data_IF_612157078104
#
_entry.id   IF_612157078104
#
_cell.length_a   1.000
_cell.length_b   1.000
_cell.length_c   1.000
_cell.angle_alpha   90.00
_cell.angle_beta   90.00
_cell.angle_gamma   90.00
#
_symmetry.space_group_name_H-M   'P 1'
#
loop_
_entity.id
_entity.type
_entity.pdbx_description
1 polymer ?
#
# COMPACT_ATOMS: atom_id res chain seq x y z
N UNK A 1 26.00 -41.75 -0.51
CA UNK A 1 27.55 -41.35 -1.26
C UNK A 1 27.26 -40.61 -2.97
N UNK A 2 26.02 -40.01 -3.20
CA UNK A 2 26.00 -38.25 -3.59
C UNK A 2 25.66 -37.99 -4.72
N UNK A 3 24.29 -37.54 -4.90
CA UNK A 3 23.85 -37.61 -6.51
C UNK A 3 23.88 -36.19 -6.42
N UNK A 4 24.72 -35.30 -7.21
CA UNK A 4 24.64 -33.45 -6.90
C UNK A 4 23.74 -33.52 -8.05
N UNK A 5 22.68 -32.22 -7.44
CA UNK A 5 21.32 -31.74 -8.17
C UNK A 5 21.67 -30.94 -8.51
N UNK A 6 22.04 -30.72 -9.63
CA UNK A 6 22.35 -29.22 -10.01
C UNK A 6 21.36 -28.30 -9.79
N UNK A 7 21.86 -26.92 -9.29
CA UNK A 7 21.18 -25.02 -9.21
C UNK A 7 20.63 -24.95 -11.11
N UNK A 8 19.01 -25.14 -10.81
CA UNK A 8 18.72 -24.43 -12.16
C UNK A 8 18.57 -22.78 -12.06
N UNK A 9 19.16 -22.24 -12.54
CA UNK A 9 19.38 -20.82 -13.45
C UNK A 9 18.06 -20.19 -13.79
N UNK A 10 17.41 -19.10 -13.04
CA UNK A 10 16.23 -18.14 -14.53
C UNK A 10 15.34 -18.46 -13.95
N UNK A 11 14.36 -17.98 -13.09
CA UNK A 11 12.79 -17.50 -13.19
C UNK A 11 12.93 -16.33 -13.57
N UNK A 12 12.53 -16.02 -14.87
CA UNK A 12 12.16 -14.97 -15.68
C UNK A 12 11.00 -13.66 -14.79
N UNK A 13 11.46 -12.70 -13.86
CA UNK A 13 10.56 -12.02 -13.92
C UNK A 13 9.28 -11.85 -14.73
N UNK A 14 8.35 -11.77 -14.13
CA UNK A 14 6.65 -11.34 -15.32
C UNK A 14 7.19 -10.09 -16.12
N UNK A 15 6.87 -9.84 -17.36
CA UNK A 15 6.87 -9.00 -18.10
C UNK A 15 5.48 -7.82 -17.74
N UNK A 16 5.84 -6.40 -17.26
CA UNK A 16 4.88 -5.44 -16.66
C UNK A 16 4.25 -5.16 -17.71
N UNK A 17 3.44 -4.40 -17.27
CA UNK A 17 2.71 -3.17 -18.47
C UNK A 17 2.22 -2.33 -17.81
N UNK A 18 2.66 -0.88 -18.38
CA UNK A 18 2.54 0.51 -17.96
C UNK A 18 1.34 1.46 -18.37
N UNK A 19 0.46 1.77 -17.83
CA UNK A 19 -0.46 2.59 -18.46
C UNK A 19 -0.45 4.18 -18.19
N UNK A 20 0.43 4.69 -19.17
CA UNK A 20 0.36 6.21 -18.71
C UNK A 20 -1.07 6.72 -19.16
N UNK A 21 -1.54 7.27 -17.76
CA UNK A 21 -2.72 8.72 -18.03
C UNK A 21 -1.75 9.90 -17.76
N UNK A 22 -1.98 11.15 -18.81
CA UNK A 22 -1.57 12.06 -19.12
C UNK A 22 -2.50 13.40 -18.14
N UNK A 23 -1.83 14.15 -16.93
CA UNK A 23 -2.86 14.97 -16.58
C UNK A 23 -2.29 16.18 -17.05
N UNK A 24 -2.53 17.53 -16.67
CA UNK A 24 -2.10 18.81 -17.20
C UNK A 24 -1.07 18.90 -15.74
N UNK A 25 -0.61 18.31 -15.25
CA UNK A 25 0.00 18.80 -13.81
C UNK A 25 1.17 18.13 -13.86
N UNK A 26 2.36 17.70 -14.73
CA UNK A 26 3.36 16.84 -14.49
C UNK A 26 2.84 15.19 -15.13
N UNK A 27 3.63 14.95 -15.93
CA UNK A 27 3.33 13.48 -15.80
C UNK A 27 3.27 12.45 -14.65
N UNK A 28 2.52 12.26 -14.06
CA UNK A 28 2.10 11.39 -12.78
C UNK A 28 2.17 10.22 -13.61
N UNK A 29 2.56 8.71 -13.09
CA UNK A 29 2.60 7.90 -13.51
C UNK A 29 1.74 6.92 -12.43
N UNK A 30 0.89 6.42 -12.85
CA UNK A 30 0.02 4.98 -12.05
C UNK A 30 1.65 3.80 -11.95
N UNK A 31 1.72 2.91 -11.00
CA UNK A 31 2.61 2.17 -11.33
C UNK A 31 1.78 0.75 -10.82
N UNK A 32 2.52 -0.70 -11.55
CA UNK A 32 1.43 -1.79 -10.48
C UNK A 32 2.42 -2.93 -10.76
N UNK A 33 2.30 -3.94 -9.99
CA UNK A 33 2.99 -5.10 -9.59
C UNK A 33 2.35 -6.35 -8.73
N UNK A 34 3.51 -7.09 -8.73
CA UNK A 34 2.80 -8.57 -7.73
C UNK A 34 3.97 -8.68 -6.93
N UNK A 35 3.81 -8.85 -5.37
CA UNK A 35 4.57 -9.81 -5.04
C UNK A 35 4.27 -10.20 -3.74
N UNK A 36 4.25 -11.80 -3.93
CA UNK A 36 3.79 -12.96 -3.12
C UNK A 36 2.17 -13.62 -3.97
N UNK A 37 1.10 -13.11 -2.66
CA UNK A 37 0.20 -12.95 -3.03
C UNK A 37 -0.59 -11.66 -3.22
N UNK A 38 0.47 -10.55 -3.00
CA UNK A 38 -0.17 -8.85 -3.19
C UNK A 38 -0.12 -8.90 -4.61
N UNK A 39 -1.14 -8.02 -4.68
CA UNK A 39 -1.36 -7.35 -6.20
C UNK A 39 -1.07 -5.59 -5.39
N UNK A 40 -0.61 -4.95 -6.20
CA UNK A 40 0.06 -3.44 -5.72
C UNK A 40 -0.21 -2.62 -6.61
N UNK A 41 -0.13 -1.46 -6.13
CA UNK A 41 -0.65 0.00 -6.92
C UNK A 41 -0.16 1.26 -6.11
N UNK A 42 0.93 1.89 -6.80
CA UNK A 42 1.19 3.18 -6.89
C UNK A 42 0.41 4.11 -7.53
N UNK A 43 -0.17 5.39 -6.80
CA UNK A 43 -0.70 6.27 -8.07
C UNK A 43 -0.88 7.18 -7.13
N UNK A 44 -0.19 8.63 -7.72
CA UNK A 44 -0.20 9.72 -6.60
C UNK A 44 -1.77 10.77 -6.72
N UNK A 45 -2.75 10.12 -7.65
CA UNK A 45 -4.22 10.98 -7.73
C UNK A 45 -5.32 10.04 -7.04
N UNK A 46 -5.07 8.57 -6.81
CA UNK A 46 -5.99 7.64 -6.39
C UNK A 46 -5.77 8.06 -4.77
N UNK A 47 -7.00 8.36 -4.00
CA UNK A 47 -7.67 8.69 -2.55
C UNK A 47 -8.51 6.85 -2.60
N UNK A 48 -8.48 6.78 -1.00
CA UNK A 48 -9.31 5.99 -0.22
C UNK A 48 -10.73 6.24 -1.27
N UNK A 49 -11.23 7.51 -0.71
CA UNK A 49 -12.37 7.53 -1.68
C UNK A 49 -12.78 6.78 -2.67
N UNK A 50 -11.89 6.89 -3.62
CA UNK A 50 -11.89 6.37 -4.92
C UNK A 50 -11.95 4.89 -4.87
N UNK A 51 -11.52 4.68 -3.67
CA UNK A 51 -11.47 2.66 -3.59
C UNK A 51 -12.87 2.50 -3.18
N UNK A 52 -13.73 3.23 -2.16
CA UNK A 52 -14.46 3.24 -1.56
C UNK A 52 -15.85 3.45 -2.51
N UNK A 53 -15.68 4.11 -3.44
CA UNK A 53 -16.53 4.50 -4.45
C UNK A 53 -17.22 3.22 -5.88
N UNK A 54 -15.42 2.98 -5.98
CA UNK A 54 -15.34 2.09 -7.16
C UNK A 54 -15.78 0.34 -6.46
N UNK A 55 -15.18 -0.26 -5.26
CA UNK A 55 -15.42 -1.70 -4.97
C UNK A 55 -15.75 -1.50 -3.23
N UNK A 56 -17.03 -1.01 -2.64
CA UNK A 56 -17.37 -0.34 -0.78
C UNK A 56 -17.29 -1.55 0.12
N UNK A 57 -17.66 -3.05 -0.87
CA UNK A 57 -17.14 -4.31 -0.20
C UNK A 57 -16.15 -4.56 0.14
N UNK A 58 -14.99 -3.73 -0.41
CA UNK A 58 -13.60 -4.45 0.20
C UNK A 58 -13.17 -3.77 1.55
N UNK A 59 -14.02 -3.26 2.23
CA UNK A 59 -13.74 -3.09 3.86
C UNK A 59 -14.79 -4.04 4.61
N UNK A 60 -16.23 -4.16 3.63
CA UNK A 60 -17.24 -4.40 4.61
C UNK A 60 -16.94 -6.17 5.84
N UNK A 61 -17.17 -6.43 6.61
CA UNK A 61 -17.03 -7.48 7.49
C UNK A 61 -15.59 -7.85 7.83
N UNK A 62 -14.56 -6.91 7.58
CA UNK A 62 -13.07 -6.99 7.87
C UNK A 62 -12.81 -5.93 9.69
N UNK A 63 -12.06 -6.62 9.84
CA UNK A 63 -11.02 -5.62 10.96
C UNK A 63 -10.73 -4.26 10.60
N UNK A 64 -10.52 -3.39 10.97
CA UNK A 64 -9.69 -2.36 10.18
C UNK A 64 -8.42 -1.75 11.10
N UNK A 65 -6.82 -1.71 11.59
CA UNK A 65 -6.32 -0.78 11.87
C UNK A 65 -6.06 0.45 11.34
N UNK A 66 -5.98 1.41 11.82
CA UNK A 66 -4.87 2.73 11.44
C UNK A 66 -4.23 3.14 12.57
N UNK A 67 -2.76 3.44 11.69
CA UNK A 67 -1.49 3.36 12.55
C UNK A 67 -1.17 4.81 12.24
N UNK A 68 -1.78 5.73 11.41
CA UNK A 68 -0.77 6.99 11.43
C UNK A 68 -2.38 8.04 11.42
N UNK A 69 -2.03 9.42 11.46
CA UNK A 69 -2.97 10.26 11.89
C UNK A 69 -2.15 11.51 11.77
N UNK A 70 -2.16 12.40 11.16
CA UNK A 70 -1.32 13.57 10.40
C UNK A 70 -0.38 14.42 11.48
N UNK A 71 0.68 13.17 11.72
CA UNK A 71 1.73 13.45 12.13
C UNK A 71 1.24 13.30 13.97
N UNK A 72 0.79 13.18 14.32
CA UNK A 72 0.09 13.18 15.77
C UNK A 72 0.00 12.01 16.38
N UNK A 73 -0.08 11.49 17.50
CA UNK A 73 -0.54 10.43 18.54
C UNK A 73 -2.08 9.87 17.78
N UNK A 74 -1.99 8.98 17.29
CA UNK A 74 -3.64 8.55 17.13
C UNK A 74 -4.77 8.84 18.08
N UNK A 75 -5.55 9.33 18.55
CA UNK A 75 -6.32 9.71 19.77
C UNK A 75 -7.90 9.42 19.27
N UNK A 76 -8.39 7.92 19.80
CA UNK A 76 -9.59 7.57 20.12
C UNK A 76 -10.69 8.87 20.18
N UNK A 77 -11.25 8.69 19.84
CA UNK A 77 -12.77 10.20 20.59
C UNK A 77 -13.93 8.83 21.00
N UNK A 78 -14.67 9.84 21.75
CA UNK A 78 -15.83 9.02 22.83
C UNK A 78 -16.60 8.44 21.95
N UNK A 79 -16.78 8.66 20.60
CA UNK A 79 -17.90 7.79 19.98
C UNK A 79 -17.28 7.00 19.32
N UNK A 80 -15.96 6.98 19.04
CA UNK A 80 -15.35 5.86 18.55
C UNK A 80 -15.39 4.84 19.57
N UNK A 81 -15.10 4.99 20.70
CA UNK A 81 -15.18 3.87 21.86
C UNK A 81 -16.18 3.65 22.06
N UNK A 82 -17.20 4.15 22.23
CA UNK A 82 -18.72 3.94 22.48
C UNK A 82 -19.37 2.73 21.57
N UNK A 83 -18.68 2.88 19.89
CA UNK A 83 -18.84 2.29 18.86
C UNK A 83 -17.88 0.92 18.79
N UNK A 84 -17.19 0.50 19.88
CA UNK A 84 -16.11 -0.56 19.97
C UNK A 84 -14.97 -0.52 19.63
N UNK A 85 -14.20 0.63 19.13
CA UNK A 85 -13.29 1.39 18.74
C UNK A 85 -12.16 0.98 19.90
N UNK A 86 -10.94 0.05 19.67
CA UNK A 86 -10.11 -0.31 20.54
C UNK A 86 -8.66 0.81 20.25
N UNK A 87 -8.34 1.59 21.48
CA UNK A 87 -7.26 1.50 21.24
C UNK A 87 -5.75 0.85 21.93
N UNK A 88 -4.76 0.50 20.62
CA UNK A 88 -3.47 -0.22 21.76
C UNK A 88 -2.41 0.44 21.76
N UNK A 89 -1.79 1.24 22.34
CA UNK A 89 -0.51 1.71 21.92
C UNK A 89 -1.19 2.91 20.79
N UNK A 90 -0.05 2.73 19.92
CA UNK A 90 -0.40 4.06 18.84
C UNK A 90 -1.05 3.81 18.00
N UNK A 91 -1.78 2.46 17.89
CA UNK A 91 -3.04 1.96 16.96
C UNK A 91 -4.35 2.10 17.42
N UNK A 92 -5.23 2.92 16.46
CA UNK A 92 -6.60 2.15 16.55
C UNK A 92 -7.38 0.59 15.91
N UNK A 93 -8.33 0.64 16.14
CA UNK A 93 -8.61 -0.94 16.14
C UNK A 93 -10.36 -0.71 16.05
N UNK A 94 -10.72 -0.69 14.62
CA UNK A 94 -11.75 -1.29 14.29
C UNK A 94 -12.87 -2.81 14.45
N UNK A 95 -13.85 -2.91 15.70
CA UNK A 95 -14.02 -4.51 16.13
C UNK A 95 -14.26 -5.17 14.27
N UNK A 96 -15.06 -4.25 13.82
CA UNK A 96 -15.38 -4.90 12.79
C UNK A 96 -16.25 -4.23 11.90
N UNK A 97 -15.77 -3.53 10.16
CA UNK A 97 -16.36 -2.81 9.60
C UNK A 97 -17.37 -2.88 8.89
N UNK A 98 -18.72 -2.87 9.51
CA UNK A 98 -20.44 -2.69 8.72
C UNK A 98 -20.51 -1.58 7.72
N UNK A 99 -20.01 -0.75 8.13
CA UNK A 99 -20.62 0.39 6.97
C UNK A 99 -19.32 1.15 6.47
N UNK A 100 -19.49 1.27 5.66
CA UNK A 100 -18.30 2.24 4.38
C UNK A 100 -17.83 3.34 5.46
N UNK A 101 -19.08 4.16 5.95
CA UNK A 101 -19.01 5.49 6.52
C UNK A 101 -18.25 5.29 7.84
N UNK A 102 -18.02 3.94 8.19
CA UNK A 102 -16.93 4.00 9.58
C UNK A 102 -16.12 3.65 9.55
N UNK A 103 -15.21 4.00 8.25
CA UNK A 103 -14.11 4.27 7.55
C UNK A 103 -13.43 5.69 7.77
N UNK A 104 -12.63 5.59 8.67
CA UNK A 104 -11.85 7.07 8.91
C UNK A 104 -11.25 7.81 7.59
N UNK A 105 -11.72 8.98 7.20
CA UNK A 105 -10.98 9.50 5.64
C UNK A 105 -10.21 10.99 6.47
N UNK A 106 -9.87 11.22 5.56
CA UNK A 106 -9.28 12.90 5.43
C UNK A 106 -7.36 12.69 6.44
N UNK A 107 -7.59 12.93 7.67
CA UNK A 107 -6.56 13.20 8.40
C UNK A 107 -6.11 12.03 8.95
N UNK A 108 -6.48 10.63 8.37
CA UNK A 108 -5.92 9.71 8.54
C UNK A 108 -5.31 9.41 7.15
N UNK A 109 -3.91 8.38 7.26
CA UNK A 109 -2.72 8.28 6.56
C UNK A 109 -2.76 7.06 5.86
N UNK A 110 -3.08 6.32 7.10
CA UNK A 110 -2.44 4.72 6.88
C UNK A 110 -3.32 3.12 7.94
N UNK A 111 -4.30 2.45 6.72
CA UNK A 111 -4.71 1.35 6.75
C UNK A 111 -4.58 0.35 6.94
N UNK A 112 -4.40 -0.78 7.47
CA UNK A 112 -4.69 -1.86 7.43
C UNK A 112 -5.95 -3.28 7.16
N UNK A 113 -6.66 -3.43 6.58
CA UNK A 113 -7.48 -4.50 6.64
C UNK A 113 -6.86 -6.08 6.84
N UNK A 114 -7.92 -6.79 7.82
CA UNK A 114 -8.31 -8.37 7.80
C UNK A 114 -9.15 -9.05 7.93
N UNK A 115 -8.89 -9.96 7.73
CA UNK A 115 -10.34 -11.21 6.78
C UNK A 115 -10.83 -11.90 8.30
N UNK A 116 -9.12 -11.53 9.45
CA UNK A 116 -9.82 -12.07 10.79
C UNK A 116 -9.05 -11.08 11.63
N UNK A 117 -9.21 -10.97 13.26
CA UNK A 117 -9.23 -10.31 14.46
C UNK A 117 -7.53 -10.61 14.11
N UNK A 118 -7.03 -9.86 13.99
CA UNK A 118 -5.27 -9.33 14.27
C UNK A 118 -4.94 -9.47 15.42
N UNK A 119 -3.88 -10.51 15.43
CA UNK A 119 -3.30 -10.92 16.36
C UNK A 119 -2.46 -9.24 16.84
N UNK A 120 -2.43 -9.01 18.10
CA UNK A 120 -2.14 -7.54 19.09
C UNK A 120 -0.82 -7.90 19.03
N UNK A 121 0.11 -6.82 18.57
CA UNK A 121 1.68 -6.67 17.67
C UNK A 121 1.88 -5.31 17.64
N UNK A 122 3.00 -4.85 17.92
CA UNK A 122 3.49 -4.12 17.25
C UNK A 122 3.38 -3.63 15.44
N UNK A 123 3.46 -2.27 15.33
CA UNK A 123 3.01 -2.18 13.76
C UNK A 123 4.46 -1.01 13.42
N UNK A 124 4.94 -1.40 12.21
CA UNK A 124 5.55 -0.33 11.70
C UNK A 124 4.84 0.18 10.88
N UNK A 125 4.91 1.96 10.79
CA UNK A 125 4.45 2.59 10.58
C UNK A 125 5.15 3.06 8.95
N UNK A 126 4.86 2.70 7.83
CA UNK A 126 6.16 3.09 6.57
C UNK A 126 4.98 4.51 5.83
N UNK A 127 3.64 4.87 6.15
CA UNK A 127 3.57 6.36 5.37
C UNK A 127 4.42 7.54 5.67
N UNK A 128 4.77 7.60 6.65
CA UNK A 128 5.69 8.18 7.31
C UNK A 128 7.31 8.35 6.27
N UNK A 129 7.67 7.67 5.61
CA UNK A 129 8.68 7.51 5.26
C UNK A 129 8.38 7.86 3.56
N UNK A 130 8.76 9.26 3.33
CA UNK A 130 8.87 9.97 1.89
C UNK A 130 9.33 9.86 0.90
N UNK A 131 10.46 8.66 0.89
CA UNK A 131 10.63 8.03 -0.21
C UNK A 131 10.65 6.58 -0.19
N UNK A 132 9.76 5.89 0.96
CA UNK A 132 8.88 4.62 0.47
C UNK A 132 8.09 4.31 -0.87
N UNK A 133 8.51 3.12 -1.47
CA UNK A 133 8.00 2.68 -2.77
C UNK A 133 7.72 1.56 -2.88
N UNK A 134 6.97 0.65 -3.61
CA UNK A 134 7.11 -0.91 -4.17
C UNK A 134 7.85 -0.90 -5.15
N UNK A 135 7.82 0.34 -6.10
CA UNK A 135 8.73 0.31 -7.54
C UNK A 135 10.00 -0.88 -6.94
N UNK A 136 10.49 -1.14 -8.10
CA UNK A 136 11.82 -1.22 -8.20
C UNK A 136 12.78 -0.11 -8.02
N UNK A 137 13.61 -0.63 -6.61
CA UNK A 137 14.30 0.32 -6.02
C UNK A 137 15.77 1.02 -7.36
N UNK A 138 15.76 -0.19 -7.90
CA UNK A 138 17.23 0.42 -9.11
C UNK A 138 16.43 1.14 -10.13
N UNK A 139 14.90 1.71 -10.38
CA UNK A 139 14.38 1.95 -11.38
C UNK A 139 14.14 4.11 -10.70
N UNK A 140 14.15 3.70 -9.24
CA UNK A 140 14.08 4.95 -8.73
C UNK A 140 15.20 5.99 -9.18
N UNK A 141 16.01 5.31 -8.57
CA UNK A 141 17.24 5.81 -8.17
C UNK A 141 17.97 6.27 -9.24
N UNK A 142 17.45 6.42 -10.41
CA UNK A 142 17.82 6.77 -12.10
C UNK A 142 17.48 8.04 -12.84
N UNK A 143 15.71 8.46 -12.14
CA UNK A 143 15.16 9.43 -12.75
C UNK A 143 14.78 10.50 -12.25
N UNK A 144 15.60 11.32 -10.93
CA UNK A 144 14.87 12.41 -10.21
C UNK A 144 15.67 12.93 -9.05
N UNK A 145 16.52 14.18 -8.84
CA UNK A 145 16.54 14.82 -7.69
C UNK A 145 17.40 15.81 -7.94
N UNK A 146 16.79 17.21 -8.39
CA UNK A 146 16.75 18.44 -8.11
C UNK A 146 17.21 18.97 -6.95
N UNK A 147 18.82 17.97 -6.81
CA UNK A 147 19.65 18.03 -5.48
C UNK A 147 20.99 17.60 -5.06
N UNK A 148 21.79 17.91 -5.71
CA UNK A 148 23.56 18.17 -5.30
C UNK A 148 24.40 16.94 -4.74
N UNK A 149 23.75 16.25 -4.51
CA UNK A 149 24.14 14.62 -4.19
C UNK A 149 24.67 13.98 -5.26
N UNK A 150 25.61 13.58 -5.87
CA UNK A 150 26.59 12.59 -6.52
C UNK A 150 25.32 11.08 -6.07
N UNK A 151 24.02 10.74 -6.97
CA UNK A 151 23.78 9.67 -7.00
C UNK A 151 24.62 8.76 -8.29
N UNK A 152 24.63 7.29 -7.60
CA UNK A 152 25.55 6.51 -8.56
C UNK A 152 24.43 5.74 -9.60
N UNK A 153 24.32 6.05 -10.24
CA UNK A 153 23.18 5.81 -11.63
C UNK A 153 23.60 3.88 -11.46
N UNK A 154 22.07 3.59 -11.28
CA UNK A 154 21.83 2.38 -10.87
C UNK A 154 21.68 1.91 -9.56
N UNK A 155 22.23 2.72 -8.82
CA UNK A 155 21.97 1.91 -6.87
C UNK A 155 20.73 2.86 -6.72
N UNK A 156 19.81 1.35 -5.43
CA UNK A 156 19.07 1.85 -5.17
C UNK A 156 19.28 3.15 -4.30
N UNK A 157 17.47 3.81 -3.98
CA UNK A 157 18.02 4.63 -2.94
C UNK A 157 18.27 4.09 -1.36
N UNK A 158 19.29 4.63 -0.42
CA UNK A 158 19.57 4.20 1.00
C UNK A 158 18.31 3.61 1.56
N UNK A 159 18.35 2.58 2.23
CA UNK A 159 17.46 1.87 3.47
C UNK A 159 16.04 1.47 2.44
N UNK A 160 16.03 1.70 1.28
CA UNK A 160 14.75 1.33 0.64
C UNK A 160 14.78 0.25 0.46
N UNK A 161 15.72 -0.40 0.10
CA UNK A 161 15.22 -2.12 0.17
C UNK A 161 15.06 -2.98 1.55
N UNK A 162 15.57 -2.39 2.37
CA UNK A 162 15.51 -2.94 3.87
C UNK A 162 14.16 -2.22 3.85
N UNK A 163 13.73 -1.64 3.64
CA UNK A 163 12.41 -1.16 4.17
C UNK A 163 11.36 -1.96 3.45
N UNK A 164 11.58 -2.04 2.16
CA UNK A 164 10.64 -3.03 1.38
C UNK A 164 10.40 -4.00 1.92
N UNK A 165 11.41 -4.79 2.61
CA UNK A 165 11.53 -6.25 3.09
C UNK A 165 10.96 -6.26 4.27
N UNK A 166 10.80 -5.31 4.99
CA UNK A 166 10.13 -5.26 6.69
C UNK A 166 8.59 -5.14 5.86
N UNK A 167 8.33 -4.01 5.22
CA UNK A 167 7.09 -3.87 4.68
C UNK A 167 6.17 -5.17 4.04
N UNK A 168 6.61 -6.31 3.48
CA UNK A 168 6.78 -7.54 3.03
C UNK A 168 6.40 -8.57 4.03
N UNK A 169 7.57 -8.67 4.66
CA UNK A 169 7.24 -8.96 5.76
C UNK A 169 6.29 -9.17 7.17
N UNK A 170 6.19 -7.41 7.29
CA UNK A 170 4.64 -7.13 8.04
C UNK A 170 3.84 -7.62 7.69
N UNK A 171 3.56 -7.29 6.37
CA UNK A 171 2.15 -7.87 5.48
C UNK A 171 1.73 -9.64 5.96
N UNK A 172 2.81 -10.27 5.52
CA UNK A 172 2.48 -11.85 5.13
C UNK A 172 2.84 -12.22 6.84
N UNK A 173 4.11 -11.87 8.10
CA UNK A 173 3.61 -12.59 9.24
C UNK A 173 2.29 -12.10 10.05
N UNK A 174 1.59 -10.99 9.75
CA UNK A 174 0.53 -9.83 10.35
C UNK A 174 -1.12 -11.04 9.26
N UNK A 175 -0.59 -11.15 8.04
CA UNK A 175 -1.45 -11.95 7.17
C UNK A 175 -2.78 -10.59 6.81
N UNK A 176 -1.78 -9.08 6.58
CA UNK A 176 -2.88 -8.38 6.47
C UNK A 176 -3.33 -8.74 4.96
N UNK A 177 -4.88 -8.52 4.62
CA UNK A 177 -5.31 -8.65 3.76
C UNK A 177 -5.26 -7.46 2.84
N UNK A 178 -5.85 -6.12 3.19
CA UNK A 178 -5.34 -5.05 2.16
C UNK A 178 -4.92 -3.95 3.15
N UNK A 179 -3.41 -3.53 2.92
CA UNK A 179 -2.86 -2.16 3.17
C UNK A 179 -3.17 -1.27 2.19
N UNK A 180 -3.41 -0.15 2.71
CA UNK A 180 -3.18 1.34 1.95
C UNK A 180 -2.65 2.38 2.79
N UNK A 181 -2.38 3.47 2.25
CA UNK A 181 -1.72 4.52 2.70
C UNK A 181 -1.80 5.63 1.64
N UNK A 182 -1.77 6.99 2.30
CA UNK A 182 -1.75 8.30 1.98
C UNK A 182 -0.76 8.90 2.22
N UNK A 183 0.09 9.25 1.53
CA UNK A 183 1.45 9.86 2.22
C UNK A 183 1.66 11.04 1.16
N UNK A 184 2.78 11.07 0.14
CA UNK A 184 3.41 11.99 -0.68
C UNK A 184 2.48 11.01 -2.40
N UNK A 185 2.18 9.92 -2.42
CA UNK A 185 1.36 9.23 -3.15
C UNK A 185 0.09 8.21 -1.95
N UNK A 186 -0.51 7.49 -3.23
CA UNK A 186 -1.29 6.66 -2.77
C UNK A 186 -0.41 5.19 -3.16
N UNK A 187 -0.64 4.48 -2.30
CA UNK A 187 0.18 2.85 -2.17
C UNK A 187 -1.16 1.89 -1.83
N UNK A 188 -1.30 1.16 -2.69
CA UNK A 188 -2.49 -0.07 -2.35
C UNK A 188 -1.39 -1.28 -2.27
N UNK A 189 -1.42 -2.20 -1.19
CA UNK A 189 -0.94 -3.90 -1.51
C UNK A 189 -2.20 -4.83 -1.10
N UNK A 190 -2.52 -5.57 -1.76
CA UNK A 190 -4.21 -6.52 -1.34
C UNK A 190 -3.84 -7.81 -2.21
N UNK A 191 -3.75 -8.82 -1.31
CA UNK A 191 -4.53 -10.03 -1.79
C UNK A 191 -6.21 -10.22 -2.43
N UNK A 192 -6.77 -8.79 -2.16
CA UNK A 192 -8.43 -8.99 -2.71
C UNK A 192 -8.14 -8.90 -4.09
N UNK A 193 -8.27 -9.83 -4.77
CA UNK A 193 -8.22 -9.64 -6.52
C UNK A 193 -9.27 -8.56 -7.33
N UNK A 194 -10.81 -8.93 -7.03
CA UNK A 194 -11.46 -8.10 -6.99
C UNK A 194 -11.43 -6.67 -6.59
N UNK A 195 -11.00 -6.81 -5.79
CA UNK A 195 -10.35 -5.19 -5.31
C UNK A 195 -9.54 -4.22 -6.34
N UNK A 196 -8.33 -5.03 -7.07
CA UNK A 196 -7.13 -4.84 -7.58
C UNK A 196 -7.94 -4.63 -9.32
N UNK A 197 -8.73 -5.63 -9.92
CA UNK A 197 -8.90 -6.04 -10.96
C UNK A 197 -10.12 -4.75 -11.34
N UNK A 198 -11.39 -4.56 -10.31
CA UNK A 198 -11.57 -3.17 -10.41
C UNK A 198 -11.06 -2.18 -10.59
N UNK A 199 -10.05 -1.58 -10.09
CA UNK A 199 -9.13 -0.83 -10.19
C UNK A 199 -8.52 -0.61 -11.35
N UNK A 200 -7.67 -1.31 -11.42
CA UNK A 200 -7.16 -1.14 -12.81
C UNK A 200 -7.95 -1.16 -14.28
N UNK A 201 -8.89 -1.70 -14.17
CA UNK A 201 -10.09 -1.31 -15.22
C UNK A 201 -11.06 -0.18 -15.12
N UNK A 202 -10.89 0.77 -14.03
CA UNK A 202 -11.45 1.60 -14.42
C UNK A 202 -10.85 2.49 -14.76
N UNK A 203 -8.94 2.30 -14.02
CA UNK A 203 -7.73 3.31 -14.61
C UNK A 203 -7.78 3.53 -16.23
N UNK A 204 -7.79 2.05 -16.82
CA UNK A 204 -7.61 1.82 -18.27
C UNK A 204 -8.81 2.42 -18.72
N UNK A 205 -10.65 2.67 -18.54
CA UNK A 205 -11.26 3.30 -18.93
C UNK A 205 -11.31 4.83 -18.86
N UNK A 206 -10.69 5.59 -17.79
CA UNK A 206 -10.26 6.49 -17.63
C UNK A 206 -9.08 6.99 -18.60
N UNK A 207 -8.27 6.42 -19.15
CA UNK A 207 -7.45 6.81 -20.22
C UNK A 207 -7.26 6.95 -21.44
N UNK A 208 -9.17 6.16 -21.96
CA UNK A 208 -9.41 6.04 -23.59
C UNK A 208 -10.50 7.37 -23.49
N UNK A 209 -11.11 7.69 -22.66
CA UNK A 209 -11.98 8.96 -22.65
C UNK A 209 -11.21 10.35 -23.16
N UNK A 210 -10.35 10.28 -23.25
CA UNK A 210 -9.09 11.83 -23.79
C UNK A 210 -8.57 11.63 -25.27
#
# INVERSE_FOLDING_TARGET
MTKAARLRTGERIASRRRVRKKSSLGNQMTYTGVQGPYHWIEDPALTLSDLLRICPSFVLSKYLILTSFDGRPLQLTRREYNSGWMQQGRVAINPRVESTSDIPLGAYDEWFLFKKAPLMEEFKIFVNDSEFSLRNPLEIGGNGSHGGGSRIEGAAPPGLIQLQELFWMQLELKSVETYIARGNKFILATTEQLLYEMLVDNMKLSSEDI
#
